data_IF_771521067800
#
_entry.id   IF_771521067800
#
_cell.length_a   1.000
_cell.length_b   1.000
_cell.length_c   1.000
_cell.angle_alpha   90.00
_cell.angle_beta   90.00
_cell.angle_gamma   90.00
#
_symmetry.space_group_name_H-M   'P 1'
#
loop_
_entity.id
_entity.type
_entity.pdbx_description
1 polymer ?
#
# COMPACT_ATOMS: atom_id res chain seq x y z
N UNK A 1 -14.47 18.23 -34.13
CA UNK A 1 -14.06 17.08 -33.36
C UNK A 1 -12.76 17.30 -33.79
N UNK A 2 -11.60 17.79 -33.25
CA UNK A 2 -10.08 17.69 -34.24
C UNK A 2 -9.49 16.73 -33.53
N UNK A 3 -8.27 16.55 -34.40
CA UNK A 3 -7.24 15.73 -34.37
C UNK A 3 -6.45 15.67 -33.11
N UNK A 4 -6.20 16.77 -32.88
CA UNK A 4 -5.35 16.72 -31.04
C UNK A 4 -6.03 16.12 -29.94
N UNK A 5 -7.42 15.55 -29.85
CA UNK A 5 -7.88 14.65 -29.06
C UNK A 5 -7.20 13.53 -28.75
N UNK A 6 -6.63 12.82 -29.98
CA UNK A 6 -6.17 11.76 -30.35
C UNK A 6 -4.25 11.66 -30.07
N UNK A 7 -3.65 12.96 -29.85
CA UNK A 7 -2.21 12.89 -30.08
C UNK A 7 -1.98 12.96 -28.14
N UNK A 8 -2.91 13.57 -27.57
CA UNK A 8 -3.50 13.61 -25.91
C UNK A 8 -3.67 12.30 -25.45
N UNK A 9 -3.93 11.61 -25.76
CA UNK A 9 -4.87 10.41 -25.18
C UNK A 9 -3.75 9.36 -25.71
N UNK A 10 -2.95 9.38 -26.86
CA UNK A 10 -1.60 8.92 -26.90
C UNK A 10 -0.36 9.04 -25.89
N UNK A 11 -0.48 10.27 -26.06
CA UNK A 11 0.76 10.69 -24.98
C UNK A 11 0.25 10.41 -23.48
N UNK A 12 -1.30 10.14 -22.72
CA UNK A 12 -1.45 9.94 -21.68
C UNK A 12 -1.52 8.17 -21.76
N UNK A 13 -1.37 7.87 -22.44
CA UNK A 13 -1.27 5.97 -22.57
C UNK A 13 -0.10 5.97 -22.86
N UNK A 14 1.01 6.47 -22.94
CA UNK A 14 2.41 6.52 -22.91
C UNK A 14 3.23 6.91 -21.63
N UNK A 15 2.18 8.14 -21.05
CA UNK A 15 2.36 8.23 -19.54
C UNK A 15 1.81 7.46 -18.49
N UNK A 16 0.83 6.85 -18.52
CA UNK A 16 0.18 5.52 -17.98
C UNK A 16 1.11 3.99 -18.28
N UNK A 17 1.40 4.03 -19.39
CA UNK A 17 2.66 3.17 -19.60
C UNK A 17 3.67 3.16 -19.08
N UNK A 18 4.08 4.41 -18.90
CA UNK A 18 5.58 4.61 -17.84
C UNK A 18 5.44 4.64 -17.24
N UNK A 19 4.44 4.73 -16.13
CA UNK A 19 3.84 4.85 -14.72
C UNK A 19 3.64 3.00 -14.48
N UNK A 20 3.02 2.33 -15.19
CA UNK A 20 2.99 1.01 -14.86
C UNK A 20 4.01 0.56 -15.98
N UNK A 21 5.05 1.21 -16.60
CA UNK A 21 6.10 0.55 -16.53
C UNK A 21 7.94 1.12 -16.08
N UNK A 22 7.58 1.66 -15.01
CA UNK A 22 7.91 2.05 -13.68
C UNK A 22 7.94 0.79 -12.30
N UNK A 23 6.33 0.91 -12.47
CA UNK A 23 6.19 -0.02 -11.58
C UNK A 23 6.64 -1.18 -12.13
N UNK A 24 6.24 -1.72 -13.16
CA UNK A 24 6.61 -3.15 -13.49
C UNK A 24 7.80 -3.59 -14.27
N UNK A 25 8.67 -2.62 -15.17
CA UNK A 25 9.93 -2.33 -15.49
C UNK A 25 10.97 -1.84 -14.73
N UNK A 26 10.90 -0.79 -13.74
CA UNK A 26 11.73 -0.93 -12.98
C UNK A 26 12.37 -2.01 -11.84
N UNK A 27 12.23 -3.18 -12.48
CA UNK A 27 12.79 -4.09 -12.16
C UNK A 27 14.37 -4.41 -12.91
N UNK A 28 14.35 -3.73 -14.18
CA UNK A 28 15.27 -3.56 -15.05
C UNK A 28 16.47 -2.97 -15.01
N UNK A 29 15.86 -1.68 -14.74
CA UNK A 29 16.83 0.14 -14.21
C UNK A 29 17.59 0.38 -13.37
N UNK A 30 18.40 0.15 -12.95
CA UNK A 30 18.54 0.19 -11.28
C UNK A 30 18.49 1.10 -10.49
N UNK A 31 17.91 2.42 -10.47
CA UNK A 31 17.87 3.55 -9.79
C UNK A 31 16.20 3.32 -9.35
N UNK A 32 14.92 2.93 -9.78
CA UNK A 32 13.68 2.89 -8.99
C UNK A 32 13.95 1.32 -8.43
N UNK A 33 14.56 0.47 -9.02
CA UNK A 33 15.12 -0.35 -7.69
C UNK A 33 15.68 0.03 -6.37
N UNK A 34 16.57 0.70 -6.08
CA UNK A 34 16.79 1.22 -5.05
C UNK A 34 15.94 1.93 -4.08
N UNK A 35 14.72 2.80 -4.31
CA UNK A 35 14.02 2.99 -3.71
C UNK A 35 12.87 2.01 -3.09
N UNK A 36 12.34 1.67 -3.82
CA UNK A 36 11.56 0.32 -4.29
C UNK A 36 12.43 -0.84 -2.86
N UNK A 37 13.42 -0.87 -3.00
CA UNK A 37 14.46 -1.74 -2.19
C UNK A 37 14.97 -0.72 -1.07
N UNK A 38 14.79 0.32 -0.94
CA UNK A 38 14.93 0.88 0.41
C UNK A 38 13.79 1.11 1.55
N UNK A 39 12.23 1.22 0.79
CA UNK A 39 10.88 1.32 1.17
C UNK A 39 10.67 -0.68 1.62
N UNK A 40 11.43 -1.29 1.06
CA UNK A 40 11.11 -3.04 1.53
C UNK A 40 11.50 -3.05 2.16
N UNK A 41 13.20 -2.53 2.84
CA UNK A 41 13.88 -2.92 3.68
C UNK A 41 13.82 -2.43 5.18
N UNK A 42 13.30 -1.07 4.49
CA UNK A 42 12.19 -0.60 6.05
C UNK A 42 11.25 -1.05 6.51
N UNK A 43 10.57 -1.41 5.56
CA UNK A 43 8.98 -2.48 6.05
C UNK A 43 9.68 -3.85 6.73
N UNK A 44 11.03 -4.30 5.53
CA UNK A 44 11.43 -5.68 6.17
C UNK A 44 12.29 -5.58 7.74
N UNK A 45 12.85 -4.61 8.30
CA UNK A 45 13.05 -4.26 9.29
C UNK A 45 12.35 -3.99 10.54
N UNK A 46 11.21 -3.51 10.42
CA UNK A 46 9.84 -3.29 11.22
C UNK A 46 9.55 -4.59 11.24
N UNK A 47 8.84 -5.32 10.19
CA UNK A 47 8.39 -6.73 10.64
C UNK A 47 9.53 -8.04 11.27
N UNK A 48 10.73 -7.85 10.71
CA UNK A 48 11.74 -8.18 12.04
C UNK A 48 11.61 -8.36 13.76
N UNK A 49 11.60 -6.83 13.54
CA UNK A 49 11.57 -6.48 15.06
C UNK A 49 10.38 -6.74 15.64
N UNK A 50 9.04 -7.12 15.16
CA UNK A 50 8.13 -7.54 15.63
C UNK A 50 7.90 -9.09 15.86
N UNK A 51 8.68 -10.18 14.85
CA UNK A 51 8.92 -11.13 15.35
C UNK A 51 10.19 -11.71 16.28
N UNK A 52 11.11 -10.62 16.33
CA UNK A 52 11.63 -10.71 17.61
C UNK A 52 11.75 -10.66 18.80
N UNK A 53 10.52 -9.65 18.95
CA UNK A 53 10.03 -9.30 20.13
C UNK A 53 8.12 -10.25 20.35
N UNK A 54 8.32 -11.00 19.21
CA UNK A 54 6.50 -12.17 19.43
C UNK A 54 7.53 -13.48 19.54
N UNK A 55 8.59 -13.50 19.24
CA UNK A 55 10.00 -14.95 20.12
C UNK A 55 10.48 -14.24 20.83
N UNK A 56 10.44 -13.72 21.62
CA UNK A 56 10.67 -12.95 23.12
C UNK A 56 9.65 -13.17 24.53
N UNK A 57 8.58 -12.73 23.95
CA UNK A 57 7.53 -12.72 24.37
C UNK A 57 6.55 -14.47 24.54
N UNK A 58 7.18 -15.79 23.69
CA UNK A 58 6.55 -16.46 23.43
C UNK A 58 7.62 -17.62 24.33
N UNK A 59 8.22 -17.46 25.78
CA UNK A 59 9.02 -17.96 26.21
C UNK A 59 8.85 -19.25 26.05
N UNK A 60 9.80 -20.17 26.06
CA UNK A 60 9.74 -22.03 26.56
C UNK A 60 10.37 -22.17 27.48
N UNK A 61 9.37 -21.38 28.51
CA UNK A 61 9.79 -21.06 30.11
C UNK A 61 8.94 -22.22 30.82
N UNK A 62 7.82 -22.02 30.20
CA UNK A 62 6.98 -22.30 31.12
C UNK A 62 5.90 -23.80 31.33
N UNK A 63 7.09 -24.77 30.94
CA UNK A 63 6.86 -26.28 30.55
C UNK A 63 8.21 -27.13 31.43
N UNK A 64 8.88 -26.61 32.13
CA UNK A 64 10.36 -27.09 32.77
C UNK A 64 9.44 -27.07 34.22
N UNK A 65 8.89 -27.39 35.15
CA UNK A 65 8.12 -27.45 36.05
C UNK A 65 7.42 -28.58 36.49
N UNK A 66 7.50 -30.08 36.66
CA UNK A 66 6.73 -30.66 36.98
C UNK A 66 7.48 -31.86 36.81
N UNK A 67 7.75 -32.15 38.66
CA UNK A 67 8.69 -33.56 39.38
C UNK A 67 8.35 -34.84 38.69
N UNK A 68 9.42 -35.69 38.58
CA UNK A 68 9.07 -37.21 38.59
C UNK A 68 8.66 -37.87 39.85
N UNK A 69 7.31 -38.09 39.62
CA UNK A 69 7.65 -39.69 40.26
C UNK A 69 6.00 -40.60 40.16
N UNK A 70 6.06 -41.94 39.57
CA UNK A 70 5.26 -43.07 39.82
C UNK A 70 3.77 -43.50 39.04
N UNK A 71 3.11 -44.36 39.35
CA UNK A 71 3.34 -45.48 38.19
C UNK A 71 1.71 -45.83 37.43
N UNK A 72 1.14 -45.80 36.28
CA UNK A 72 -0.10 -46.71 36.34
C UNK A 72 0.21 -47.11 34.77
N UNK A 73 0.84 -48.55 35.59
CA UNK A 73 0.54 -49.60 34.93
C UNK A 73 -0.52 -50.73 35.83
N UNK A 74 -1.88 -50.37 35.30
CA UNK A 74 -2.92 -51.09 35.81
C UNK A 74 -4.31 -50.61 34.69
N UNK A 75 -4.67 -51.15 33.82
CA UNK A 75 -6.06 -51.64 33.76
C UNK A 75 -5.97 -52.34 31.95
N UNK A 76 -6.85 -53.43 31.91
CA UNK A 76 -6.55 -54.24 30.82
C UNK A 76 -7.70 -54.28 30.09
N UNK A 77 -8.01 -54.29 28.46
CA UNK A 77 -8.08 -54.40 27.37
C UNK A 77 -9.72 -53.70 26.94
N UNK A 78 -10.27 -53.67 28.14
CA UNK A 78 -11.49 -52.72 27.61
C UNK A 78 -12.13 -51.89 27.33
N UNK A 79 -12.42 -51.57 26.12
CA UNK A 79 -12.89 -50.57 25.56
C UNK A 79 -12.17 -48.77 25.11
N UNK A 80 -11.07 -49.01 25.04
CA UNK A 80 -9.63 -47.98 25.80
C UNK A 80 -9.59 -47.32 24.08
N UNK A 81 -9.66 -48.20 23.17
CA UNK A 81 -9.49 -47.52 21.64
C UNK A 81 -10.32 -46.17 21.80
N UNK A 82 -11.73 -46.43 22.21
CA UNK A 82 -12.41 -45.06 22.22
C UNK A 82 -12.11 -44.03 22.77
N UNK A 83 -10.76 -44.05 24.29
CA UNK A 83 -10.64 -42.77 24.66
C UNK A 83 -9.22 -42.34 23.80
N UNK A 84 -8.54 -43.09 23.75
CA UNK A 84 -7.54 -42.14 22.40
C UNK A 84 -7.59 -41.98 21.38
N UNK A 85 -8.79 -42.50 20.43
CA UNK A 85 -8.87 -42.00 19.39
C UNK A 85 -9.67 -40.84 20.25
N UNK A 86 -9.88 -40.28 21.17
CA UNK A 86 -11.49 -38.92 21.36
C UNK A 86 -10.32 -38.27 21.63
N UNK A 87 -8.86 -38.69 22.31
CA UNK A 87 -7.45 -37.67 22.44
C UNK A 87 -7.35 -37.31 21.33
N UNK A 88 -7.13 -38.34 20.04
CA UNK A 88 -6.17 -37.96 18.71
C UNK A 88 -7.39 -36.92 18.33
N UNK A 89 -8.16 -36.99 18.31
CA UNK A 89 -9.50 -36.01 17.28
C UNK A 89 -9.30 -34.93 17.91
N UNK A 90 -8.98 -34.17 19.31
CA UNK A 90 -9.44 -33.55 20.06
C UNK A 90 -7.61 -32.53 19.92
N UNK A 91 -6.71 -33.33 20.20
CA UNK A 91 -5.30 -32.51 19.43
C UNK A 91 -4.98 -32.37 18.48
N UNK A 92 -5.75 -33.30 17.00
CA UNK A 92 -5.48 -32.78 16.13
C UNK A 92 -6.70 -31.83 15.47
N UNK A 93 -7.68 -31.20 16.48
CA UNK A 93 -8.47 -30.08 16.15
C UNK A 93 -7.95 -29.02 16.52
N UNK A 94 -7.27 -29.21 17.91
CA UNK A 94 -6.60 -27.98 18.48
C UNK A 94 -5.04 -27.77 17.60
N UNK A 95 -4.50 -28.44 16.67
CA UNK A 95 -3.28 -28.40 16.16
C UNK A 95 -3.98 -27.59 14.37
N UNK A 96 -4.80 -28.51 14.17
CA UNK A 96 -5.64 -27.45 12.92
C UNK A 96 -6.41 -26.21 13.20
N UNK A 97 -6.47 -25.71 14.52
CA UNK A 97 -7.24 -24.45 14.69
C UNK A 97 -5.94 -23.67 14.63
N UNK A 98 -5.16 -24.19 15.49
CA UNK A 98 -3.48 -23.60 15.45
C UNK A 98 -2.84 -23.26 14.61
N UNK A 99 -2.93 -23.76 13.40
CA UNK A 99 -2.68 -23.68 11.68
C UNK A 99 -3.52 -22.73 11.09
N UNK A 100 -4.84 -22.94 11.06
CA UNK A 100 -5.76 -21.82 10.45
C UNK A 100 -5.55 -20.52 11.34
N UNK A 101 -5.40 -20.09 12.26
CA UNK A 101 -4.90 -19.14 12.77
C UNK A 101 -3.71 -18.69 12.19
N UNK A 102 -2.23 -19.50 12.75
CA UNK A 102 -1.46 -19.08 12.11
C UNK A 102 -1.16 -18.74 10.40
N UNK A 103 -2.02 -19.37 9.57
CA UNK A 103 -2.21 -19.04 8.35
C UNK A 103 -3.35 -17.52 8.07
N UNK A 104 -4.14 -17.64 9.11
CA UNK A 104 -4.81 -15.66 8.94
C UNK A 104 -3.80 -14.62 9.76
N UNK A 105 -3.45 -15.20 10.46
CA UNK A 105 -2.44 -13.90 11.12
C UNK A 105 -1.09 -13.82 9.92
N UNK A 106 -0.81 -15.23 9.21
CA UNK A 106 0.55 -14.70 8.11
C UNK A 106 -0.34 -13.79 6.71
N UNK A 107 -1.59 -14.03 7.06
CA UNK A 107 -2.13 -13.30 5.86
C UNK A 107 -2.57 -12.03 6.04
N UNK A 108 -3.10 -11.94 7.12
CA UNK A 108 -2.75 -10.41 7.81
C UNK A 108 -1.88 -9.32 7.65
N UNK A 109 -0.74 -10.11 8.44
CA UNK A 109 0.48 -9.45 8.13
C UNK A 109 1.06 -9.06 6.52
N UNK A 110 0.93 -10.16 5.55
CA UNK A 110 1.19 -10.33 4.19
C UNK A 110 0.16 -9.27 3.40
N UNK A 111 -1.10 -8.70 3.97
CA UNK A 111 -1.80 -7.71 3.58
C UNK A 111 -1.40 -6.22 3.94
N UNK A 112 -1.37 -6.24 4.89
CA UNK A 112 -0.60 -4.90 5.77
C UNK A 112 0.81 -4.46 4.91
N UNK A 113 1.52 -5.53 4.46
CA UNK A 113 2.97 -5.38 4.11
C UNK A 113 3.05 -4.95 2.74
N UNK A 114 1.93 -5.37 2.01
CA UNK A 114 1.27 -4.52 0.40
C UNK A 114 0.92 -3.79 0.58
N UNK A 115 0.03 -3.49 1.72
CA UNK A 115 -0.83 -2.25 1.79
C UNK A 115 0.29 -0.88 1.75
N UNK A 116 1.02 -1.25 2.82
CA UNK A 116 2.38 -0.28 3.38
C UNK A 116 3.41 0.14 2.26
N UNK A 117 3.56 -1.06 1.27
CA UNK A 117 4.52 -0.59 0.39
C UNK A 117 3.71 -0.26 -1.05
N UNK A 118 2.23 -0.27 -1.04
CA UNK A 118 1.09 0.30 -2.43
C UNK A 118 1.62 2.20 -1.60
N UNK A 119 1.44 2.10 -0.51
CA UNK A 119 1.08 3.74 0.10
C UNK A 119 2.47 4.48 -0.18
N UNK A 120 3.41 3.67 0.00
CA UNK A 120 4.82 4.06 -0.19
C UNK A 120 5.11 4.70 -1.81
N UNK A 121 4.43 3.87 -2.57
CA UNK A 121 4.68 3.55 -4.04
C UNK A 121 3.79 4.65 -4.71
N UNK A 122 2.47 5.04 -3.55
CA UNK A 122 2.11 6.48 -3.86
C UNK A 122 2.55 7.66 -3.89
N UNK A 123 2.69 7.79 -2.17
CA UNK A 123 4.43 8.60 -2.08
C UNK A 123 5.08 9.43 -2.89
N UNK A 124 5.53 8.12 -3.20
CA UNK A 124 6.49 8.76 -4.61
C UNK A 124 6.20 8.75 -5.48
N UNK A 125 4.86 8.45 -6.23
CA UNK A 125 4.37 8.82 -7.34
C UNK A 125 3.49 10.28 -7.19
N UNK A 126 3.04 10.52 -6.37
CA UNK A 126 2.71 12.03 -5.97
C UNK A 126 3.69 13.15 -6.37
N UNK A 127 4.74 12.90 -5.43
CA UNK A 127 6.39 13.33 -5.37
C UNK A 127 6.74 13.53 -6.95
N UNK A 128 6.52 12.46 -7.35
CA UNK A 128 6.69 12.57 -9.18
C UNK A 128 6.75 13.39 -9.91
N UNK A 129 4.82 13.05 -10.07
CA UNK A 129 3.95 14.04 -10.38
C UNK A 129 4.15 15.37 -10.47
N UNK A 130 4.03 16.29 -8.80
CA UNK A 130 4.07 17.18 -8.57
C UNK A 130 5.66 17.71 -9.25
N UNK A 131 6.93 16.62 -9.21
CA UNK A 131 8.46 17.46 -9.93
C UNK A 131 7.88 17.39 -11.45
N UNK A 132 6.80 16.69 -11.80
CA UNK A 132 7.07 16.76 -13.62
C UNK A 132 6.38 18.16 -13.79
N UNK A 133 5.53 18.96 -13.44
CA UNK A 133 5.49 19.98 -13.24
C UNK A 133 6.35 21.28 -13.92
N UNK A 134 7.97 20.80 -13.36
CA UNK A 134 8.55 22.04 -13.58
C UNK A 134 9.66 21.73 -15.33
N UNK A 135 9.50 20.27 -15.18
CA UNK A 135 9.73 19.75 -16.61
C UNK A 135 9.44 19.27 -17.57
N UNK A 136 8.10 19.11 -17.76
CA UNK A 136 7.27 19.21 -18.50
C UNK A 136 5.79 19.55 -18.69
N UNK A 137 5.55 20.94 -18.76
CA UNK A 137 4.24 21.74 -17.96
C UNK A 137 3.30 21.17 -19.12
N UNK A 138 3.61 21.28 -20.10
CA UNK A 138 3.07 20.54 -21.72
C UNK A 138 1.95 19.52 -20.89
N UNK A 139 2.13 18.63 -19.85
CA UNK A 139 0.80 17.80 -19.36
C UNK A 139 -0.02 18.12 -19.06
N UNK A 140 0.05 19.39 -17.91
CA UNK A 140 -0.77 20.38 -17.47
C UNK A 140 -2.29 20.20 -18.19
N UNK A 141 -1.39 21.07 -19.84
CA UNK A 141 -2.74 21.57 -20.35
C UNK A 141 -3.45 20.93 -20.48
N UNK A 142 -5.49 21.11 -20.15
CA UNK A 142 -6.08 20.64 -20.13
C UNK A 142 -6.82 20.23 -18.30
N UNK A 143 -5.97 20.35 -17.39
CA UNK A 143 -7.01 20.91 -15.93
C UNK A 143 -7.66 21.66 -15.96
N UNK A 144 -8.48 22.20 -16.53
CA UNK A 144 -9.47 23.33 -16.62
C UNK A 144 -8.63 24.60 -16.45
N UNK A 145 -8.11 24.97 -16.79
CA UNK A 145 -7.71 26.44 -16.78
C UNK A 145 -8.01 27.17 -18.46
N UNK A 146 -8.95 28.23 -18.37
CA UNK A 146 -9.20 28.15 -19.61
C UNK A 146 -7.78 29.61 -20.20
N UNK A 147 -8.07 29.44 -21.82
CA UNK A 147 -7.13 30.22 -22.07
C UNK A 147 -5.37 30.52 -21.56
N UNK A 148 -4.61 29.22 -21.17
CA UNK A 148 -3.36 29.05 -20.73
C UNK A 148 -2.22 28.46 -21.16
N UNK A 149 -1.75 29.06 -22.67
CA UNK A 149 -0.78 28.14 -23.33
C UNK A 149 0.27 27.76 -22.06
N UNK A 150 1.13 26.99 -22.26
CA UNK A 150 2.05 25.88 -21.54
C UNK A 150 3.03 26.83 -21.16
N UNK A 151 3.72 27.83 -22.26
CA UNK A 151 4.56 28.60 -22.23
C UNK A 151 4.18 29.92 -21.47
N UNK A 152 2.98 30.51 -21.21
CA UNK A 152 2.49 31.28 -19.90
C UNK A 152 2.89 31.40 -18.78
N UNK A 153 3.67 32.67 -18.49
CA UNK A 153 4.00 33.01 -17.19
C UNK A 153 2.93 33.00 -16.04
N UNK A 154 1.81 33.16 -15.83
CA UNK A 154 0.76 32.66 -15.21
C UNK A 154 0.52 31.48 -14.92
N UNK A 155 0.68 30.87 -16.06
CA UNK A 155 0.20 29.15 -16.16
C UNK A 155 1.41 28.39 -15.21
N UNK A 156 2.99 28.83 -15.76
CA UNK A 156 3.86 28.39 -15.06
C UNK A 156 4.02 28.48 -12.87
N UNK A 157 3.70 29.79 -12.81
CA UNK A 157 2.89 30.23 -11.64
C UNK A 157 1.91 29.35 -10.87
N UNK A 158 0.87 29.03 -11.67
CA UNK A 158 0.30 28.04 -10.94
C UNK A 158 0.70 26.54 -11.08
N UNK A 159 1.59 25.94 -11.93
CA UNK A 159 1.48 24.89 -11.89
C UNK A 159 2.62 25.04 -10.90
N UNK A 160 3.82 25.32 -10.52
CA UNK A 160 4.74 25.75 -9.53
C UNK A 160 4.27 25.91 -8.60
N UNK A 161 3.08 26.34 -7.82
CA UNK A 161 2.10 26.51 -6.57
C UNK A 161 1.66 25.22 -6.95
N UNK A 162 1.32 24.42 -7.81
CA UNK A 162 0.39 22.81 -7.83
C UNK A 162 1.58 21.61 -7.29
N UNK A 163 2.45 21.81 -8.09
CA UNK A 163 4.08 21.00 -8.15
C UNK A 163 4.67 20.78 -6.88
N UNK A 164 4.42 21.99 -6.23
CA UNK A 164 4.85 22.00 -5.01
C UNK A 164 4.04 21.70 -3.58
N UNK A 165 2.70 21.19 -4.26
CA UNK A 165 1.57 20.99 -3.05
C UNK A 165 1.21 19.72 -3.16
N UNK A 166 1.90 18.85 -4.34
CA UNK A 166 1.94 17.61 -4.76
C UNK A 166 3.37 17.04 -4.04
N UNK A 167 4.57 17.87 -4.24
CA UNK A 167 5.43 17.44 -3.97
C UNK A 167 5.20 16.80 -2.32
N UNK A 168 4.82 18.27 -1.72
CA UNK A 168 4.75 18.15 0.05
C UNK A 168 3.33 17.26 0.39
N UNK A 169 2.48 17.09 -0.20
CA UNK A 169 1.53 15.97 0.01
C UNK A 169 2.14 14.61 0.29
N UNK A 170 3.11 14.11 -0.82
CA UNK A 170 4.14 12.73 -1.06
C UNK A 170 4.81 13.16 -0.08
N UNK A 171 5.41 13.78 -0.04
CA UNK A 171 6.50 13.80 1.03
C UNK A 171 5.69 13.28 3.15
N UNK A 172 4.41 14.11 2.96
CA UNK A 172 3.40 13.86 4.37
C UNK A 172 3.06 12.14 4.18
N UNK A 173 3.04 11.63 3.35
CA UNK A 173 2.69 10.11 2.97
C UNK A 173 3.85 9.48 3.46
N UNK A 174 5.38 9.57 2.72
CA UNK A 174 6.41 9.33 3.68
C UNK A 174 7.17 9.22 4.83
N UNK A 175 6.65 10.29 5.33
CA UNK A 175 7.00 10.57 6.94
C UNK A 175 5.82 10.11 7.87
N UNK A 176 4.24 9.75 7.37
CA UNK A 176 3.87 9.14 8.27
C UNK A 176 3.94 7.59 7.82
N UNK A 177 4.79 7.21 6.79
CA UNK A 177 4.78 5.53 6.60
C UNK A 177 5.61 5.22 7.23
N UNK A 178 7.19 6.43 7.52
CA UNK A 178 8.10 6.24 8.61
C UNK A 178 8.20 6.14 9.59
N UNK A 179 6.95 7.07 10.56
CA UNK A 179 6.93 7.44 11.53
C UNK A 179 5.72 7.26 12.06
N UNK A 180 5.12 6.80 11.77
CA UNK A 180 3.65 5.74 12.00
C UNK A 180 3.21 4.96 11.83
N UNK A 181 2.22 4.56 12.67
CA UNK A 181 1.20 3.04 13.10
C UNK A 181 0.48 2.50 11.40
N UNK A 182 0.31 1.56 11.09
CA UNK A 182 -0.29 1.41 10.11
C UNK A 182 -1.87 2.07 9.60
N UNK A 183 -2.24 2.10 10.66
CA UNK A 183 -3.47 2.44 10.91
C UNK A 183 -3.75 3.94 10.92
N UNK A 184 -2.41 5.16 11.51
CA UNK A 184 -2.44 6.37 11.05
C UNK A 184 -2.12 6.73 9.39
N UNK A 185 -1.32 5.87 8.61
CA UNK A 185 -0.97 5.50 7.14
C UNK A 185 -2.48 5.55 6.71
N UNK A 186 -2.79 4.56 7.01
CA UNK A 186 -4.21 4.72 6.41
C UNK A 186 -5.21 5.52 6.69
N UNK A 187 -5.61 6.40 7.64
CA UNK A 187 -6.39 7.46 8.02
C UNK A 187 -5.90 8.53 7.21
N UNK A 188 -4.10 8.76 6.79
CA UNK A 188 -3.63 9.64 6.09
C UNK A 188 -3.95 9.36 4.76
N UNK A 189 -4.14 8.36 4.18
CA UNK A 189 -4.73 7.68 3.13
C UNK A 189 -5.80 8.32 2.66
N UNK A 190 -6.32 7.82 3.51
CA UNK A 190 -8.05 8.16 3.46
C UNK A 190 -7.90 9.62 3.58
N UNK A 191 -7.81 10.69 3.99
CA UNK A 191 -7.72 12.12 4.00
C UNK A 191 -7.05 12.26 2.88
N UNK A 192 -5.69 11.82 2.24
CA UNK A 192 -5.49 12.43 1.28
C UNK A 192 -5.65 12.17 -0.19
N UNK A 193 -6.87 10.94 -0.39
CA UNK A 193 -7.78 10.58 -1.35
C UNK A 193 -9.06 11.73 -1.91
N UNK A 194 -8.91 13.17 -0.67
CA UNK A 194 -9.72 13.96 -0.76
C UNK A 194 -8.72 14.57 -1.70
N UNK A 195 -7.72 14.73 -1.85
CA UNK A 195 -6.94 15.65 -2.79
C UNK A 195 -7.77 15.48 -4.50
N UNK A 196 -7.53 13.60 -5.03
CA UNK A 196 -7.69 13.48 -6.95
C UNK A 196 -9.25 13.41 -6.54
N UNK A 197 -9.74 13.39 -5.36
CA UNK A 197 -11.56 13.87 -5.83
C UNK A 197 -11.79 15.19 -5.97
N UNK A 198 -10.92 16.03 -5.26
CA UNK A 198 -11.27 17.36 -5.45
C UNK A 198 -10.37 17.88 -6.89
N UNK A 199 -9.41 17.22 -7.16
CA UNK A 199 -9.05 17.38 -8.58
C UNK A 199 -9.42 17.00 -9.72
N UNK A 200 -10.34 15.86 -10.06
CA UNK A 200 -11.50 15.44 -10.27
C UNK A 200 -12.58 16.05 -10.20
N UNK A 201 -13.02 16.90 -9.66
CA UNK A 201 -14.34 17.68 -9.77
C UNK A 201 -13.59 19.27 -10.48
N UNK A 202 -12.40 19.90 -9.90
CA UNK A 202 -12.02 20.72 -10.60
C UNK A 202 -11.70 20.65 -11.71
N UNK A 203 -11.43 19.39 -13.16
CA UNK A 203 -11.32 19.03 -14.03
C UNK A 203 -12.85 19.24 -15.24
N UNK A 204 -13.56 18.60 -14.16
CA UNK A 204 -15.15 18.17 -14.73
C UNK A 204 -15.88 19.75 -14.54
N UNK A 205 -15.78 20.14 -13.72
CA UNK A 205 -16.32 21.57 -13.60
C UNK A 205 -15.95 23.13 -13.85
N UNK A 206 -14.29 22.76 -15.09
CA UNK A 206 -14.23 23.28 -16.20
C UNK A 206 -13.83 22.58 -17.61
N UNK A 207 -14.82 21.77 -17.88
CA UNK A 207 -15.03 21.36 -19.19
C UNK A 207 -13.20 20.84 -19.73
N UNK A 208 -13.04 20.14 -18.34
CA UNK A 208 -11.26 19.06 -18.91
C UNK A 208 -11.81 18.39 -19.23
N UNK A 209 -10.78 17.13 -19.90
CA UNK A 209 -10.81 15.93 -20.38
C UNK A 209 -11.46 15.28 -19.50
N UNK A 210 -12.64 14.28 -19.91
CA UNK A 210 -13.09 13.31 -18.90
C UNK A 210 -11.90 12.34 -18.76
N UNK A 211 -11.21 12.03 -19.81
CA UNK A 211 -10.14 10.91 -19.96
C UNK A 211 -8.82 11.31 -18.29
N UNK A 212 -9.10 12.37 -18.28
CA UNK A 212 -7.97 12.83 -17.37
C UNK A 212 -8.60 12.90 -15.65
N UNK A 213 -10.05 13.52 -16.04
CA UNK A 213 -10.83 13.37 -15.07
C UNK A 213 -10.76 11.95 -14.05
N UNK A 214 -11.71 11.00 -14.74
CA UNK A 214 -11.78 9.66 -14.43
C UNK A 214 -10.38 8.41 -14.14
N UNK A 215 -10.00 9.05 -15.55
CA UNK A 215 -8.89 7.93 -15.52
C UNK A 215 -7.58 8.34 -14.99
N UNK A 216 -7.20 9.61 -14.55
CA UNK A 216 -6.01 10.02 -13.91
C UNK A 216 -6.45 9.85 -12.18
N UNK A 217 -7.84 11.27 -12.27
CA UNK A 217 -7.70 11.98 -10.87
C UNK A 217 -8.75 10.47 -10.07
N UNK A 218 -9.51 10.36 -10.84
CA UNK A 218 -10.71 8.84 -10.14
C UNK A 218 -10.09 7.84 -10.17
N UNK A 219 -9.27 7.41 -11.12
CA UNK A 219 -8.39 6.14 -10.21
C UNK A 219 -7.67 6.28 -9.44
N UNK A 220 -6.68 6.88 -9.28
CA UNK A 220 -5.70 7.63 -7.94
C UNK A 220 -6.79 7.43 -6.93
N UNK A 221 -7.73 8.42 -6.60
CA UNK A 221 -8.69 8.68 -5.50
C UNK A 221 -8.99 7.07 -4.97
N UNK A 222 -9.60 6.60 -6.36
CA UNK A 222 -10.03 4.84 -5.85
C UNK A 222 -8.98 3.70 -5.10
N UNK A 223 -7.95 3.72 -6.04
CA UNK A 223 -6.70 2.95 -5.42
C UNK A 223 -5.99 3.88 -3.80
N UNK A 224 -6.05 4.76 -3.82
CA UNK A 224 -5.96 5.43 -2.12
C UNK A 224 -6.54 5.00 -1.74
N UNK A 225 -8.23 4.95 -1.52
CA UNK A 225 -9.34 4.80 -0.87
C UNK A 225 -8.85 3.54 -0.71
N UNK A 226 -9.01 2.20 -1.64
CA UNK A 226 -8.79 1.20 -1.48
C UNK A 226 -7.35 0.78 -0.54
N UNK A 227 -6.18 1.56 -0.77
CA UNK A 227 -5.09 1.13 0.53
C UNK A 227 -5.44 1.89 1.50
N UNK A 228 -6.10 2.60 1.89
CA UNK A 228 -6.31 3.30 3.40
C UNK A 228 -7.38 2.19 4.08
N UNK A 229 -8.42 1.73 3.34
CA UNK A 229 -9.07 0.86 4.17
C UNK A 229 -8.17 -0.22 4.53
N UNK A 230 -7.43 -1.45 3.40
CA UNK A 230 -6.45 -2.13 3.82
C UNK A 230 -5.62 -1.86 4.80
N UNK A 231 -5.03 -0.71 4.82
CA UNK A 231 -4.03 -0.71 6.11
C UNK A 231 -5.22 -0.41 7.30
N UNK A 232 -6.53 -0.10 7.31
CA UNK A 232 -7.30 0.39 8.44
C UNK A 232 -7.41 -1.32 8.99
N UNK A 233 -7.39 -2.31 7.98
CA UNK A 233 -8.38 -3.40 8.52
C UNK A 233 -7.40 -4.08 8.42
N UNK A 234 -5.66 -4.23 8.56
CA UNK A 234 -4.48 -5.01 8.48
C UNK A 234 -3.20 -4.78 9.43
#
# INVERSE_FOLDING_TARGET
MDETGCASVRCSGVAIGYALGAILGGAADGAGGELAATIALVVRAEAAHELVEAARDGGIDRFAGGRDDQPFAAFGDGGHGNIIATLDKISAIGIQSLRHLALLSKGYLMLGTIATVLAGLVGAGVIFMGTSFFWAPQAAVGFGIPDTPAEGRSFHAWLTVKGLRDIVSGLFILIVLVGGTTHQLGWFMLAASAIPVGDMVIVLRSDGPKATAYGVHGATAAVMLAIGALLLIA
#
